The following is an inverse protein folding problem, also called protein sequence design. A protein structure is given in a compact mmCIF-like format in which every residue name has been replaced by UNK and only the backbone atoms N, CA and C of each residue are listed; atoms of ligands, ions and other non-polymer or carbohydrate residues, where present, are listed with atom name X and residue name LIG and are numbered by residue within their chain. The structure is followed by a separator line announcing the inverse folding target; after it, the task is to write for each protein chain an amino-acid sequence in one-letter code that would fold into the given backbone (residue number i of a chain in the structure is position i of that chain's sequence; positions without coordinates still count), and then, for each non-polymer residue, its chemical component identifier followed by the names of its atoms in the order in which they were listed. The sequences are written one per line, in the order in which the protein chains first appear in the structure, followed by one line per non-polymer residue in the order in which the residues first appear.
data_IF_771046743596
#
_entry.id   IF_771046743596
#
_cell.length_a   1.000
_cell.length_b   1.000
_cell.length_c   1.000
_cell.angle_alpha   90.00
_cell.angle_beta   90.00
_cell.angle_gamma   90.00
#
_symmetry.space_group_name_H-M   'P 1'
#
loop_
_entity.id
_entity.type
_entity.pdbx_description
1 polymer ?
#
# COMPACT_ATOMS: atom_id res chain seq x y z
N UNK A 1 -50.40 9.57 -0.37
CA UNK A 1 -49.60 11.18 -1.19
C UNK A 1 -48.54 11.96 -0.46
N UNK A 2 -48.37 11.69 1.03
CA UNK A 2 -47.16 12.39 1.89
C UNK A 2 -45.80 11.23 1.26
N UNK A 3 -45.81 9.48 1.61
CA UNK A 3 -44.86 8.89 1.77
C UNK A 3 -43.99 8.86 0.39
N UNK A 4 -44.42 9.28 -0.75
CA UNK A 4 -43.91 9.46 -2.19
C UNK A 4 -42.72 10.46 -2.29
N UNK A 5 -42.95 11.20 -0.90
CA UNK A 5 -41.86 11.97 -0.60
C UNK A 5 -40.92 11.93 0.05
N UNK A 6 -41.11 10.72 1.36
CA UNK A 6 -39.75 10.04 1.71
C UNK A 6 -39.38 9.19 0.75
N UNK A 7 -39.87 8.79 -0.16
CA UNK A 7 -39.42 7.77 -0.78
C UNK A 7 -38.10 8.68 -1.97
N UNK A 8 -38.67 9.94 -1.88
CA UNK A 8 -37.41 10.94 -2.66
C UNK A 8 -36.58 11.22 -1.92
N UNK A 9 -36.58 12.01 -0.33
CA UNK A 9 -35.84 12.57 0.15
C UNK A 9 -34.78 11.52 0.98
N UNK A 10 -34.71 9.88 0.11
CA UNK A 10 -33.49 9.01 0.73
C UNK A 10 -32.72 9.44 -0.90
N UNK A 11 -32.87 10.51 -1.27
CA UNK A 11 -31.68 10.69 -2.50
C UNK A 11 -30.44 10.22 -2.06
N UNK A 12 -30.12 8.52 -2.75
CA UNK A 12 -29.01 8.50 -2.74
C UNK A 12 -27.94 9.42 -3.11
N UNK A 13 -26.78 9.86 -2.33
CA UNK A 13 -25.85 10.47 -3.01
C UNK A 13 -25.47 10.03 -4.47
N UNK A 14 -26.01 10.97 -5.42
CA UNK A 14 -26.34 10.42 -6.60
C UNK A 14 -24.99 10.05 -7.14
N UNK A 15 -25.04 8.70 -7.71
CA UNK A 15 -24.01 7.51 -7.97
C UNK A 15 -23.57 8.31 -9.38
N UNK A 16 -22.59 9.06 -9.56
CA UNK A 16 -22.41 9.22 -10.93
C UNK A 16 -22.21 8.49 -12.08
N UNK A 17 -21.85 7.31 -11.06
CA UNK A 17 -21.50 6.17 -12.35
C UNK A 17 -22.51 5.10 -12.07
N UNK A 18 -23.10 3.62 -13.07
CA UNK A 18 -23.37 2.84 -13.24
C UNK A 18 -22.08 1.94 -12.69
N UNK A 19 -23.11 0.51 -11.67
CA UNK A 19 -22.03 -0.21 -11.32
C UNK A 19 -21.38 -0.86 -11.52
N UNK A 20 -21.83 -1.11 -12.74
CA UNK A 20 -20.54 -1.85 -13.82
C UNK A 20 -19.04 -1.49 -14.01
N UNK A 21 -19.16 0.20 -14.54
CA UNK A 21 -18.40 1.26 -14.13
C UNK A 21 -17.84 1.68 -13.28
N UNK A 22 -18.65 1.69 -12.42
CA UNK A 22 -17.36 1.55 -10.45
C UNK A 22 -16.39 0.24 -10.79
N UNK A 23 -17.36 -1.19 -10.49
CA UNK A 23 -16.34 -1.94 -10.51
C UNK A 23 -15.17 -2.51 -11.49
N UNK A 24 -15.49 -1.23 -12.84
CA UNK A 24 -14.07 -1.78 -13.44
C UNK A 24 -13.25 -0.66 -13.04
N UNK A 25 -13.49 0.58 -12.77
CA UNK A 25 -12.56 1.14 -11.93
C UNK A 25 -12.21 0.87 -10.40
N UNK A 26 -13.08 0.25 -9.53
CA UNK A 26 -12.39 -0.60 -8.61
C UNK A 26 -11.21 -1.96 -8.63
N UNK A 27 -11.83 -2.34 -10.01
CA UNK A 27 -10.49 -3.72 -10.54
C UNK A 27 -9.60 -2.88 -10.48
N UNK A 28 -9.06 -1.90 -11.48
CA UNK A 28 -7.73 -1.26 -11.87
C UNK A 28 -7.16 -0.33 -10.87
N UNK A 29 -8.19 -0.05 -9.94
CA UNK A 29 -7.26 0.75 -8.69
C UNK A 29 -6.09 -0.47 -8.07
N UNK A 30 -5.27 0.02 -7.10
CA UNK A 30 -4.37 -0.76 -6.26
C UNK A 30 -5.75 -1.15 -5.19
N UNK A 31 -4.70 -2.28 -4.88
CA UNK A 31 -5.69 -3.47 -3.88
C UNK A 31 -5.93 -2.91 -2.20
N UNK A 32 -4.96 -1.76 -2.04
CA UNK A 32 -5.44 -0.79 -0.93
C UNK A 32 -5.81 0.28 -0.98
N UNK A 33 -6.26 0.91 -1.77
CA UNK A 33 -7.13 2.10 -2.16
C UNK A 33 -8.88 1.34 -2.25
N UNK A 34 -8.49 0.09 -2.80
CA UNK A 34 -9.59 -0.83 -2.94
C UNK A 34 -11.01 -0.99 -2.00
N UNK A 35 -9.18 -1.70 -0.95
CA UNK A 35 -9.95 -1.81 0.51
C UNK A 35 -10.06 -0.97 1.64
N UNK A 36 -9.73 0.30 1.34
CA UNK A 36 -10.36 1.84 1.82
C UNK A 36 -11.53 1.97 1.64
N UNK A 37 -11.85 2.02 0.07
CA UNK A 37 -13.40 1.96 -0.23
C UNK A 37 -14.77 1.22 -0.13
N UNK A 38 -13.91 -0.03 0.42
CA UNK A 38 -14.94 -1.08 0.66
C UNK A 38 -15.18 -0.61 2.95
N UNK A 39 -14.27 0.21 3.15
CA UNK A 39 -14.75 0.51 4.84
C UNK A 39 -15.51 1.80 4.62
N UNK A 40 -15.12 2.87 3.33
CA UNK A 40 -15.51 4.28 3.75
C UNK A 40 -16.92 3.60 3.20
N UNK A 41 -17.82 2.66 2.95
CA UNK A 41 -19.07 2.87 1.99
C UNK A 41 -20.00 1.79 2.79
N UNK A 42 -20.89 1.88 2.99
CA UNK A 42 -21.82 0.74 2.84
C UNK A 42 -22.04 -0.10 1.84
N UNK A 43 -22.04 0.49 0.76
CA UNK A 43 -22.86 -0.14 -0.72
C UNK A 43 -22.11 -1.25 -1.35
N UNK A 44 -20.04 -1.19 -1.19
CA UNK A 44 -19.47 -1.62 -1.84
C UNK A 44 -18.91 -2.79 -0.64
N UNK A 45 -18.74 -3.00 0.58
CA UNK A 45 -18.25 -4.23 1.16
C UNK A 45 -18.64 -5.47 0.96
N UNK A 46 -19.53 -5.95 0.31
CA UNK A 46 -20.10 -7.12 -0.14
C UNK A 46 -19.46 -7.34 -1.68
N UNK A 47 -19.42 -6.40 -2.54
CA UNK A 47 -19.04 -6.73 -3.89
C UNK A 47 -17.34 -6.71 -3.57
N UNK A 48 -16.17 -5.75 -2.96
CA UNK A 48 -15.00 -5.50 -3.15
C UNK A 48 -14.88 -6.66 -1.98
N UNK A 49 -15.79 -7.84 -1.18
CA UNK A 49 -14.95 -8.33 -0.61
C UNK A 49 -15.27 -9.82 -1.39
N UNK A 50 -15.89 -10.06 -2.29
CA UNK A 50 -16.14 -11.01 -3.35
C UNK A 50 -14.61 -11.63 -3.82
N UNK A 51 -14.84 -13.39 -4.26
CA UNK A 51 -13.71 -13.78 -4.37
C UNK A 51 -13.19 -13.50 -6.04
N UNK A 52 -14.74 -13.22 -6.96
CA UNK A 52 -14.70 -12.72 -8.20
C UNK A 52 -13.59 -11.15 -8.14
N UNK A 53 -13.75 -10.40 -7.28
CA UNK A 53 -13.40 -9.48 -7.41
C UNK A 53 -11.81 -9.00 -7.23
N UNK A 54 -11.51 -9.92 -5.47
CA UNK A 54 -10.19 -9.89 -5.29
C UNK A 54 -9.26 -10.89 -6.91
N UNK A 55 -9.63 -11.59 -7.24
CA UNK A 55 -9.05 -12.27 -8.53
C UNK A 55 -8.68 -10.91 -9.53
N UNK A 56 -9.80 -10.31 -9.50
CA UNK A 56 -9.67 -10.01 -10.87
C UNK A 56 -8.90 -8.46 -10.67
N UNK A 57 -8.98 -8.16 -9.53
CA UNK A 57 -8.50 -7.17 -8.77
C UNK A 57 -6.85 -7.51 -8.93
N UNK A 58 -6.63 -8.32 -8.47
CA UNK A 58 -4.98 -9.17 -8.35
C UNK A 58 -4.58 -9.22 -9.68
N UNK A 59 -5.52 -9.84 -10.35
CA UNK A 59 -4.96 -9.72 -11.63
C UNK A 59 -4.80 -8.83 -12.55
N UNK A 60 -5.48 -7.30 -11.82
CA UNK A 60 -5.14 -5.97 -13.27
C UNK A 60 -4.34 -5.35 -12.20
N UNK A 61 -3.65 -6.07 -11.24
CA UNK A 61 -2.74 -5.15 -10.77
C UNK A 61 -1.32 -5.72 -10.68
N UNK A 62 -1.19 -7.14 -10.65
CA UNK A 62 -0.35 -7.74 -10.65
C UNK A 62 0.77 -7.49 -11.44
N UNK A 63 1.30 -6.78 -12.65
CA UNK A 63 2.04 -6.38 -13.21
C UNK A 63 2.59 -5.29 -12.68
N UNK A 64 1.30 -4.03 -12.34
CA UNK A 64 1.83 -2.69 -11.98
C UNK A 64 2.60 -2.67 -10.72
N UNK A 65 2.97 -3.98 -9.81
CA UNK A 65 2.92 -3.94 -8.92
C UNK A 65 4.14 -4.71 -8.93
N UNK A 66 6.03 -4.74 -8.89
CA UNK A 66 6.85 -5.39 -9.12
C UNK A 66 7.22 -6.08 -7.51
N UNK A 67 6.78 -7.15 -7.34
CA UNK A 67 6.95 -7.72 -5.98
C UNK A 67 8.52 -7.73 -5.43
N UNK A 68 8.88 -6.88 -4.99
CA UNK A 68 9.96 -6.75 -4.41
C UNK A 68 10.07 -7.29 -2.63
N UNK A 69 10.61 -8.48 -2.73
CA UNK A 69 10.48 -8.94 -1.12
C UNK A 69 11.86 -8.25 -0.56
N UNK A 70 11.64 -7.27 0.17
CA UNK A 70 12.40 -6.02 1.22
C UNK A 70 12.92 -7.32 2.55
N UNK A 71 14.14 -7.75 2.83
CA UNK A 71 14.28 -8.53 3.92
C UNK A 71 14.95 -7.45 4.66
N UNK A 72 14.71 -7.37 5.95
CA UNK A 72 15.38 -6.26 7.20
C UNK A 72 15.90 -6.78 7.73
N UNK A 73 17.19 -7.32 8.08
CA UNK A 73 18.24 -7.86 8.92
C UNK A 73 18.54 -7.33 10.29
N UNK A 74 18.28 -7.92 11.41
CA UNK A 74 18.64 -7.50 12.67
C UNK A 74 19.94 -6.31 12.77
N UNK A 75 20.06 -5.20 13.16
CA UNK A 75 20.85 -4.48 13.54
C UNK A 75 21.76 -5.19 14.57
N UNK A 76 22.40 -6.18 14.67
CA UNK A 76 23.50 -6.50 15.47
C UNK A 76 24.71 -5.42 15.07
N UNK A 77 24.83 -4.43 15.84
CA UNK A 77 25.92 -3.93 16.18
C UNK A 77 25.83 -2.79 15.09
N UNK A 78 25.46 -1.38 15.80
CA UNK A 78 26.07 0.13 14.99
C UNK A 78 26.45 0.24 13.64
N UNK A 79 26.90 -0.53 12.27
CA UNK A 79 27.85 -0.56 11.36
C UNK A 79 27.19 -1.24 10.49
N UNK A 80 26.32 -2.14 10.45
CA UNK A 80 25.93 -3.31 9.03
C UNK A 80 25.49 -2.36 7.66
N UNK A 81 26.21 -1.70 6.84
CA UNK A 81 25.25 -1.53 5.56
C UNK A 81 24.74 -2.03 5.06
N UNK A 82 24.47 -3.48 5.04
CA UNK A 82 23.80 -4.44 4.65
C UNK A 82 22.46 -4.62 5.25
N UNK A 83 21.64 -3.30 5.66
CA UNK A 83 20.74 -3.27 6.45
C UNK A 83 18.88 -4.11 5.56
N UNK A 84 19.45 -3.46 4.49
CA UNK A 84 18.34 -3.89 3.27
C UNK A 84 19.00 -4.84 2.31
N UNK A 85 18.00 -5.85 1.58
CA UNK A 85 18.44 -6.30 0.58
C UNK A 85 16.96 -6.67 -0.39
N UNK A 86 16.78 -7.11 -1.39
CA UNK A 86 16.09 -6.91 -2.64
C UNK A 86 15.89 -8.33 -2.61
N UNK A 87 15.18 -9.05 -2.38
CA UNK A 87 15.50 -10.52 -2.91
C UNK A 87 14.01 -10.99 -4.51
N UNK A 88 14.75 -11.67 -5.35
CA UNK A 88 13.91 -12.29 -6.45
C UNK A 88 13.30 -12.92 -5.96
N UNK A 89 12.32 -12.76 -6.47
CA UNK A 89 10.25 -13.53 -6.03
C UNK A 89 11.13 -15.24 -6.97
N UNK A 90 11.65 -15.07 -8.00
CA UNK A 90 11.87 -15.97 -9.04
C UNK A 90 13.19 -17.04 -8.83
N UNK A 91 14.04 -16.95 -7.86
CA UNK A 91 15.11 -17.77 -7.96
C UNK A 91 15.57 -17.22 -6.43
N UNK A 92 15.51 -16.66 -5.86
CA UNK A 92 15.80 -16.18 -4.58
C UNK A 92 17.06 -15.17 -4.48
N UNK A 93 17.73 -14.65 -5.44
CA UNK A 93 18.85 -14.15 -5.42
C UNK A 93 18.44 -13.10 -4.75
N UNK A 94 19.52 -12.52 -3.99
CA UNK A 94 19.83 -11.48 -3.11
C UNK A 94 20.58 -10.23 -3.82
N UNK A 95 20.41 -9.05 -3.61
CA UNK A 95 20.74 -8.03 -3.86
C UNK A 95 20.84 -6.63 -2.80
N UNK A 96 22.01 -6.00 -2.83
CA UNK A 96 21.84 -4.93 -1.82
C UNK A 96 21.01 -3.85 -2.28
N UNK A 97 20.31 -3.23 -1.52
CA UNK A 97 19.35 -2.00 -1.14
C UNK A 97 20.41 -0.96 -1.58
N UNK A 98 19.99 0.27 -2.33
CA UNK A 98 20.92 1.74 -2.24
C UNK A 98 20.00 1.98 -0.72
N UNK A 99 20.88 2.38 0.07
CA UNK A 99 20.58 2.45 1.36
C UNK A 99 20.95 4.34 1.78
N UNK A 100 19.70 4.78 1.90
CA UNK A 100 19.54 6.49 2.30
C UNK A 100 20.85 6.71 2.88
N UNK A 101 21.49 7.78 2.48
CA UNK A 101 22.49 8.45 3.14
C UNK A 101 22.17 8.94 4.53
N UNK A 102 20.98 9.54 4.87
CA UNK A 102 20.60 9.48 5.91
C UNK A 102 20.00 9.08 7.12
N UNK A 103 19.93 7.51 6.50
CA UNK A 103 19.69 6.52 7.73
C UNK A 103 21.72 6.46 8.26
N UNK A 104 22.35 6.74 7.36
CA UNK A 104 23.67 6.53 7.73
C UNK A 104 24.06 5.05 8.46
N UNK A 105 25.38 5.31 9.37
CA UNK A 105 25.77 3.98 10.17
C UNK A 105 25.11 3.93 11.60
N UNK A 106 25.13 5.20 11.95
CA UNK A 106 24.66 5.45 13.19
C UNK A 106 23.07 5.88 13.36
N UNK A 107 22.37 5.43 14.44
CA UNK A 107 21.02 5.44 14.66
C UNK A 107 20.22 4.68 14.87
N UNK A 108 18.85 4.59 15.02
CA UNK A 108 17.70 4.05 14.86
C UNK A 108 17.27 4.34 14.11
N UNK A 109 16.47 3.14 12.98
CA UNK A 109 15.40 3.15 12.22
C UNK A 109 14.67 2.03 11.98
N UNK A 110 12.96 2.18 11.74
CA UNK A 110 11.95 1.54 11.63
C UNK A 110 10.96 1.64 10.30
N UNK A 111 10.82 0.04 9.59
CA UNK A 111 9.96 1.08 8.47
C UNK A 111 8.09 1.20 9.26
N UNK A 112 7.43 2.11 9.05
CA UNK A 112 6.32 1.95 9.30
C UNK A 112 5.16 1.74 8.32
N UNK A 113 5.33 1.73 7.06
CA UNK A 113 4.51 1.61 5.93
C UNK A 113 5.31 1.67 4.90
N UNK A 114 4.77 0.56 4.02
CA UNK A 114 5.06 0.91 2.49
C UNK A 114 3.62 0.94 1.59
N UNK A 115 3.76 1.44 0.23
CA UNK A 115 2.90 1.58 -0.57
C UNK A 115 3.42 1.70 -2.02
N UNK A 116 2.97 0.82 -3.01
CA UNK A 116 3.39 1.24 -4.47
C UNK A 116 5.19 0.81 -4.40
N UNK A 117 6.08 -0.13 -3.67
CA UNK A 117 7.22 -0.11 -3.72
C UNK A 117 8.08 1.44 -3.06
N UNK A 118 7.36 1.93 -2.67
CA UNK A 118 7.81 3.21 -1.94
C UNK A 118 7.40 2.69 -0.21
N UNK A 119 8.68 3.28 0.78
CA UNK A 119 8.58 2.68 1.99
C UNK A 119 8.88 3.95 2.61
N UNK A 120 7.78 4.09 3.44
CA UNK A 120 7.88 5.13 4.54
C UNK A 120 8.60 4.48 5.80
N UNK A 121 9.95 5.02 6.28
CA UNK A 121 11.04 4.89 7.42
C UNK A 121 10.66 6.16 8.36
N UNK A 122 10.60 5.90 9.52
CA UNK A 122 11.01 6.62 10.63
C UNK A 122 12.28 6.35 11.49
N UNK A 123 13.19 7.37 11.64
CA UNK A 123 14.48 7.45 11.32
C UNK A 123 15.05 8.42 12.71
N UNK A 124 15.79 8.20 13.19
CA UNK A 124 16.91 9.55 14.29
C UNK A 124 18.25 8.54 14.57
N UNK A 125 19.08 9.65 13.41
CA UNK A 125 20.61 10.07 13.94
C UNK A 125 21.19 10.43 15.22
N UNK A 126 20.38 11.35 16.24
CA UNK A 126 20.49 11.40 17.06
C UNK A 126 19.93 10.73 18.54
N UNK A 127 18.98 10.30 18.27
CA UNK A 127 18.49 9.65 19.55
C UNK A 127 16.74 10.09 19.96
N UNK A 128 17.15 11.36 19.86
CA UNK A 128 16.38 12.73 20.47
C UNK A 128 14.68 13.13 19.15
N UNK A 129 15.72 12.99 18.29
CA UNK A 129 14.90 13.79 16.89
C UNK A 129 14.45 12.70 16.01
N UNK A 130 13.03 12.62 15.83
CA UNK A 130 12.69 11.80 15.41
C UNK A 130 11.57 11.75 13.81
N UNK A 131 12.01 11.49 12.61
CA UNK A 131 12.12 12.08 11.40
C UNK A 131 11.48 10.93 10.41
N UNK A 132 10.90 11.43 9.67
CA UNK A 132 10.10 10.28 8.24
C UNK A 132 10.94 10.61 7.18
N UNK A 133 11.44 9.70 6.16
CA UNK A 133 11.37 9.50 5.05
C UNK A 133 10.52 8.76 3.89
N UNK A 134 10.23 8.69 3.12
CA UNK A 134 9.71 8.20 1.51
C UNK A 134 11.03 7.71 1.20
N UNK A 135 11.39 6.28 0.80
CA UNK A 135 12.38 6.13 0.12
C UNK A 135 11.98 5.32 -0.91
N UNK A 136 11.92 5.08 -1.95
CA UNK A 136 12.38 3.83 -2.98
C UNK A 136 13.32 2.91 -3.07
N UNK A 137 13.32 1.36 -2.41
CA UNK A 137 14.66 1.06 -3.08
C UNK A 137 15.41 0.58 -4.13
N UNK A 138 14.25 1.00 -5.32
CA UNK A 138 14.41 0.56 -6.38
C UNK A 138 15.37 1.71 -7.68
N UNK A 139 15.40 2.98 -6.64
CA UNK A 139 15.65 4.13 -7.30
C UNK A 139 17.13 4.41 -6.48
#
# INVERSE_FOLDING_TARGET
MANQLAESLAEMGDQVFPNDILMEIFTRIDSKTAARCKIASTTWPVRLSSDEFRRDNTLANIEKHHKVLLQIGEQEMYYSTESFCLVDCIDGGKVAAPMPEQLGPCGWWSVISSDCGMICVRYSQTGFDTRLMIWNPLL
#
